data_IF_253594428036
#
_entry.id   IF_253594428036
#
_cell.length_a   1.000
_cell.length_b   1.000
_cell.length_c   1.000
_cell.angle_alpha   90.00
_cell.angle_beta   90.00
_cell.angle_gamma   90.00
#
_symmetry.space_group_name_H-M   'P 1'
#
loop_
_entity.id
_entity.type
_entity.pdbx_description
1 polymer ?
#
# COMPACT_ATOMS: atom_id res chain seq x y z
N UNK A 1 -24.98 60.71 -27.25
CA UNK A 1 -23.75 60.28 -26.47
C UNK A 1 -24.13 59.61 -25.06
N UNK A 2 -23.93 57.94 -25.20
CA UNK A 2 -24.51 57.65 -23.67
C UNK A 2 -23.15 57.43 -22.60
N UNK A 3 -23.23 57.96 -21.57
CA UNK A 3 -22.16 57.85 -20.91
C UNK A 3 -21.52 56.91 -20.03
N UNK A 4 -20.64 56.34 -20.18
CA UNK A 4 -20.11 55.38 -19.71
C UNK A 4 -19.96 55.21 -18.28
N UNK A 5 -21.00 54.43 -17.48
CA UNK A 5 -21.01 54.46 -16.21
C UNK A 5 -19.72 53.97 -15.60
N UNK A 6 -19.77 54.92 -13.98
CA UNK A 6 -18.51 54.70 -13.43
C UNK A 6 -17.95 53.24 -13.26
N UNK A 7 -16.80 52.82 -13.53
CA UNK A 7 -16.34 51.48 -12.83
C UNK A 7 -16.52 51.37 -11.44
N UNK A 8 -17.16 49.86 -10.61
CA UNK A 8 -17.11 49.86 -9.40
C UNK A 8 -16.07 50.01 -8.57
N UNK A 9 -15.64 50.03 -7.40
CA UNK A 9 -14.89 50.15 -6.45
C UNK A 9 -14.71 48.34 -6.60
N UNK A 10 -13.18 48.25 -6.54
CA UNK A 10 -12.22 47.23 -6.30
C UNK A 10 -12.58 46.45 -5.21
N UNK A 11 -13.54 44.73 -4.82
CA UNK A 11 -13.39 44.74 -3.96
C UNK A 11 -12.37 44.47 -2.77
N UNK A 12 -12.64 43.70 -1.57
CA UNK A 12 -11.26 43.70 -0.60
C UNK A 12 -10.46 42.62 -0.90
N UNK A 13 -9.35 42.61 -0.19
CA UNK A 13 -8.65 41.85 -0.29
C UNK A 13 -9.03 40.72 0.69
N UNK A 14 -8.77 39.03 -0.33
CA UNK A 14 -9.46 37.89 0.76
C UNK A 14 -8.58 38.05 2.06
N UNK A 15 -9.35 37.60 3.16
CA UNK A 15 -8.21 37.01 4.58
C UNK A 15 -7.48 36.52 4.20
N UNK A 16 -5.98 36.28 4.97
CA UNK A 16 -5.10 35.94 4.37
C UNK A 16 -5.24 34.72 5.90
N UNK A 17 -5.25 33.17 5.16
CA UNK A 17 -5.39 31.95 7.03
C UNK A 17 -3.85 32.00 7.38
N UNK A 18 -4.19 31.90 8.84
CA UNK A 18 -3.54 31.97 9.99
C UNK A 18 -3.06 30.02 9.62
N UNK A 19 -2.10 29.63 9.25
CA UNK A 19 -1.30 28.29 9.24
C UNK A 19 -0.71 28.16 10.34
N UNK A 20 -1.22 26.46 11.17
CA UNK A 20 -0.50 26.27 12.48
C UNK A 20 -0.61 25.06 12.23
N UNK A 21 0.88 24.67 12.93
CA UNK A 21 1.21 22.70 13.27
C UNK A 21 0.37 22.20 14.38
N UNK A 22 -0.59 21.20 14.24
CA UNK A 22 -1.45 20.99 15.66
C UNK A 22 -0.74 19.93 15.62
N UNK A 23 -0.22 18.99 15.17
CA UNK A 23 0.47 17.78 15.10
C UNK A 23 1.40 17.37 14.39
N UNK A 24 3.05 16.97 15.38
CA UNK A 24 3.94 16.91 14.45
C UNK A 24 4.06 15.98 15.02
N UNK A 25 4.72 14.36 14.85
CA UNK A 25 5.47 13.59 15.12
C UNK A 25 5.45 12.31 13.92
N UNK A 26 6.44 11.36 14.79
CA UNK A 26 6.75 10.47 13.90
C UNK A 26 5.78 9.92 13.21
N UNK A 27 4.37 9.65 13.35
CA UNK A 27 3.36 8.87 12.70
C UNK A 27 1.95 10.16 11.89
N UNK A 28 2.52 11.42 12.68
CA UNK A 28 1.40 12.10 12.30
C UNK A 28 1.70 13.74 12.14
N UNK A 29 1.43 14.52 11.18
CA UNK A 29 1.32 15.55 10.44
C UNK A 29 -0.07 16.60 10.16
N UNK A 30 -0.39 17.17 11.19
CA UNK A 30 -1.20 18.34 10.59
C UNK A 30 -1.02 19.30 10.71
N UNK A 31 -1.73 20.12 9.80
CA UNK A 31 -2.13 21.50 9.94
C UNK A 31 -3.53 21.95 9.46
N UNK A 32 -3.50 22.99 10.84
CA UNK A 32 -4.64 23.99 10.48
C UNK A 32 -4.76 25.40 9.37
N UNK A 33 -5.27 25.54 9.12
CA UNK A 33 -5.85 26.53 8.58
C UNK A 33 -7.27 27.38 9.18
N UNK A 34 -6.95 28.57 9.71
CA UNK A 34 -7.71 29.28 10.22
C UNK A 34 -7.92 30.81 9.74
N UNK A 35 -9.12 31.52 9.48
CA UNK A 35 -9.30 32.59 8.96
C UNK A 35 -10.58 33.29 10.22
N UNK A 36 -11.31 34.10 9.48
CA UNK A 36 -12.52 35.04 10.74
C UNK A 36 -13.79 33.49 10.70
N UNK A 37 -13.80 33.45 9.37
CA UNK A 37 -14.87 32.19 8.63
C UNK A 37 -14.58 30.73 8.88
N UNK A 38 -13.31 30.12 9.22
CA UNK A 38 -13.31 29.27 8.83
C UNK A 38 -12.25 28.77 9.60
N UNK A 39 -12.37 27.29 9.91
CA UNK A 39 -11.44 26.72 10.94
C UNK A 39 -11.08 25.46 10.48
N UNK A 40 -10.42 24.74 9.64
CA UNK A 40 -10.17 23.55 8.81
C UNK A 40 -8.67 22.82 9.58
N UNK A 41 -8.78 21.80 10.18
CA UNK A 41 -7.33 20.41 10.09
C UNK A 41 -7.78 19.94 9.24
N UNK A 42 -6.37 19.76 8.66
CA UNK A 42 -5.84 18.79 7.51
C UNK A 42 -6.25 17.63 8.30
N UNK A 43 -6.57 16.30 7.67
CA UNK A 43 -5.96 15.25 7.96
C UNK A 43 -4.91 14.66 8.01
N UNK A 44 -4.18 13.41 8.65
CA UNK A 44 -2.81 13.35 8.35
C UNK A 44 -2.15 13.32 7.25
N UNK A 45 -1.33 14.09 6.60
CA UNK A 45 -0.72 14.68 6.04
C UNK A 45 0.67 13.62 5.95
N UNK A 46 1.10 13.04 6.92
CA UNK A 46 2.10 12.12 7.02
C UNK A 46 1.51 10.44 6.71
N UNK A 47 1.86 9.60 5.48
CA UNK A 47 1.56 8.73 5.29
C UNK A 47 2.99 7.56 5.47
N UNK A 48 2.25 7.35 7.02
CA UNK A 48 3.40 6.02 7.43
C UNK A 48 3.09 5.15 6.76
N UNK A 49 3.89 3.98 6.60
CA UNK A 49 4.44 2.85 5.70
C UNK A 49 2.89 2.50 6.75
N UNK A 50 2.55 1.66 5.70
CA UNK A 50 1.05 0.87 6.41
C UNK A 50 1.75 -0.64 7.09
N UNK A 51 1.73 -1.19 8.12
CA UNK A 51 2.36 -2.45 8.18
C UNK A 51 1.31 -3.87 8.37
N UNK A 52 1.39 -4.53 7.51
CA UNK A 52 0.06 -5.56 8.51
C UNK A 52 0.95 -6.97 8.38
N UNK A 53 0.20 -7.71 9.61
CA UNK A 53 0.36 -8.20 10.21
C UNK A 53 -0.08 -9.90 10.09
N UNK A 54 0.45 -10.48 9.50
CA UNK A 54 -0.95 -11.43 9.46
C UNK A 54 -0.01 -13.23 9.94
N UNK A 55 -0.60 -14.34 10.59
CA UNK A 55 -0.31 -15.18 10.70
C UNK A 55 -0.62 -16.13 9.45
N UNK A 56 -0.33 -16.51 8.86
CA UNK A 56 -1.09 -17.59 7.71
C UNK A 56 -0.96 -19.30 8.20
N UNK A 57 -1.34 -19.42 8.99
CA UNK A 57 -1.57 -20.63 9.70
C UNK A 57 -2.09 -21.68 8.86
N UNK A 58 -2.82 -21.46 7.73
CA UNK A 58 -3.91 -22.85 7.00
C UNK A 58 -4.00 -22.87 6.05
N UNK A 59 -3.99 -23.56 5.23
CA UNK A 59 -4.18 -23.58 3.39
C UNK A 59 -5.37 -22.99 2.93
N UNK A 60 -5.51 -21.99 2.46
CA UNK A 60 -6.44 -21.15 2.20
C UNK A 60 -6.42 -19.75 3.16
N UNK A 61 -5.57 -19.14 3.73
CA UNK A 61 -5.52 -18.52 4.77
C UNK A 61 -4.86 -17.37 3.62
N UNK A 62 -5.93 -15.51 3.64
CA UNK A 62 -5.03 -14.69 2.85
C UNK A 62 -4.97 -13.60 3.55
N UNK A 63 -4.10 -12.76 3.14
CA UNK A 63 -3.97 -11.35 3.83
C UNK A 63 -4.21 -10.22 2.23
N UNK A 64 -5.65 -9.79 2.39
CA UNK A 64 -5.46 -8.53 1.46
C UNK A 64 -4.99 -7.50 1.54
N UNK A 65 -4.16 -6.81 0.79
CA UNK A 65 -3.70 -5.12 0.79
C UNK A 65 -4.27 -4.17 0.17
N UNK A 66 -5.71 -3.71 0.18
CA UNK A 66 -5.66 -2.75 -1.02
C UNK A 66 -4.90 -1.36 -1.25
N UNK A 67 -4.60 -1.30 -2.34
CA UNK A 67 -3.80 -0.26 -2.90
C UNK A 67 -4.84 0.49 -3.47
N UNK A 68 -4.46 1.61 -4.59
CA UNK A 68 -5.86 2.38 -4.89
C UNK A 68 -6.94 1.95 -5.81
N UNK A 69 -6.49 1.22 -6.75
CA UNK A 69 -7.53 0.75 -7.80
C UNK A 69 -7.22 -0.88 -7.50
N UNK A 70 -6.54 -1.09 -7.22
CA UNK A 70 -6.03 -2.63 -7.07
C UNK A 70 -6.35 -3.54 -5.51
N UNK A 71 -6.27 -4.95 -5.65
CA UNK A 71 -5.85 -5.59 -4.58
C UNK A 71 -4.77 -6.59 -4.60
N UNK A 72 -3.49 -6.49 -3.59
CA UNK A 72 -2.73 -7.54 -3.79
C UNK A 72 -3.17 -8.45 -2.02
N UNK A 73 -2.69 -9.46 -2.80
CA UNK A 73 -3.24 -11.07 -2.26
C UNK A 73 -2.10 -11.82 -1.86
N UNK A 74 -1.70 -11.87 -0.79
CA UNK A 74 -1.14 -12.88 -0.27
C UNK A 74 -1.86 -14.34 0.45
N UNK A 75 -1.73 -15.56 -0.07
CA UNK A 75 -2.44 -16.48 0.11
C UNK A 75 -1.70 -17.50 0.52
N UNK A 76 -1.76 -18.29 1.45
CA UNK A 76 -1.25 -19.52 1.72
C UNK A 76 -1.58 -21.29 1.59
N UNK A 77 -0.99 -21.42 0.64
CA UNK A 77 -1.81 -22.47 -0.20
C UNK A 77 -1.71 -23.88 0.09
N UNK A 78 -0.30 -24.08 0.74
CA UNK A 78 -0.62 -25.51 1.76
C UNK A 78 0.84 -24.58 2.11
N UNK A 79 1.11 -25.59 3.39
CA UNK A 79 2.28 -25.99 4.56
C UNK A 79 3.58 -24.88 4.07
N UNK A 80 4.07 -25.32 2.72
CA UNK A 80 5.52 -25.00 2.21
C UNK A 80 5.08 -23.75 1.21
N UNK A 81 3.91 -23.15 0.81
CA UNK A 81 3.65 -23.01 -0.42
C UNK A 81 2.69 -21.29 -0.55
N UNK A 82 3.51 -20.27 -1.09
CA UNK A 82 2.76 -19.03 -0.56
C UNK A 82 2.31 -18.26 -2.03
N UNK A 83 1.24 -18.37 -2.57
CA UNK A 83 1.28 -17.52 -3.49
C UNK A 83 0.49 -15.51 -3.27
N UNK A 84 1.16 -15.21 -4.41
CA UNK A 84 1.35 -13.77 -4.29
C UNK A 84 0.60 -13.23 -5.96
N UNK A 85 -0.97 -12.66 -5.10
CA UNK A 85 -1.63 -12.49 -6.93
C UNK A 85 -1.88 -11.10 -6.63
N UNK A 86 -2.49 -10.27 -7.82
CA UNK A 86 -2.84 -8.95 -7.84
C UNK A 86 -4.02 -9.27 -8.61
N UNK A 87 -4.92 -7.85 -8.10
CA UNK A 87 -6.62 -8.01 -8.95
C UNK A 87 -6.86 -6.53 -9.01
N UNK A 88 -7.82 -6.08 -10.07
CA UNK A 88 -8.57 -5.01 -9.89
C UNK A 88 -9.34 -4.94 -9.08
N UNK A 89 -9.62 -4.02 -8.04
CA UNK A 89 -11.25 -3.72 -7.28
C UNK A 89 -12.26 -4.29 -8.10
N UNK A 90 -12.55 -3.06 -9.32
CA UNK A 90 -13.08 -3.64 -9.89
C UNK A 90 -13.08 -3.79 -11.18
N UNK A 91 -13.08 -5.76 -11.11
CA UNK A 91 -12.55 -6.04 -12.31
C UNK A 91 -13.36 -5.59 -14.09
N UNK A 92 -14.35 -4.92 -13.82
CA UNK A 92 -14.99 -4.24 -15.21
C UNK A 92 -14.09 -3.00 -15.61
N UNK A 93 -13.39 -2.49 -14.66
CA UNK A 93 -11.92 -1.62 -14.95
C UNK A 93 -10.73 -1.26 -15.01
N UNK A 94 -10.05 -2.26 -15.90
CA UNK A 94 -8.92 -2.68 -16.08
C UNK A 94 -7.91 -1.35 -15.89
N UNK A 95 -6.96 -1.94 -14.96
CA UNK A 95 -5.73 -1.26 -14.71
C UNK A 95 -4.74 -1.09 -15.13
N UNK A 96 -4.06 0.16 -16.00
CA UNK A 96 -2.24 -0.23 -16.22
C UNK A 96 -1.32 0.15 -14.92
N UNK A 97 -0.74 -0.98 -15.47
CA UNK A 97 0.13 -1.24 -14.27
C UNK A 97 1.48 -1.85 -15.01
N UNK A 98 3.01 -1.07 -14.14
CA UNK A 98 4.11 -1.92 -14.12
C UNK A 98 4.42 -2.41 -12.57
N UNK A 99 5.36 -3.42 -12.86
CA UNK A 99 5.07 -4.35 -11.79
C UNK A 99 6.39 -4.96 -12.04
N UNK A 100 7.12 -5.13 -10.56
CA UNK A 100 8.48 -5.79 -10.45
C UNK A 100 8.45 -6.26 -8.83
N UNK A 101 8.96 -7.21 -9.22
CA UNK A 101 9.13 -8.15 -8.12
C UNK A 101 10.26 -8.88 -8.21
N UNK A 102 10.92 -8.70 -6.49
CA UNK A 102 12.61 -9.45 -6.29
C UNK A 102 12.10 -10.02 -5.44
N UNK A 103 11.98 -11.27 -5.36
CA UNK A 103 12.06 -12.45 -4.17
C UNK A 103 13.79 -12.91 -3.95
N UNK A 104 13.81 -13.20 -2.67
CA UNK A 104 15.28 -13.31 -2.68
C UNK A 104 15.08 -14.29 -1.62
N UNK A 105 15.41 -15.66 -1.78
CA UNK A 105 15.80 -17.15 -0.69
C UNK A 105 17.26 -17.25 0.05
N UNK A 106 16.11 -17.57 1.18
CA UNK A 106 17.80 -17.95 2.63
C UNK A 106 18.49 -18.92 1.71
N UNK A 107 18.50 -19.39 0.72
CA UNK A 107 19.45 -20.33 -0.26
C UNK A 107 20.42 -19.41 -1.12
N UNK A 108 20.36 -18.46 -0.92
CA UNK A 108 21.23 -17.04 -1.47
C UNK A 108 20.36 -17.10 -3.51
N UNK A 109 19.68 -17.73 -3.51
CA UNK A 109 18.92 -17.37 -5.09
C UNK A 109 18.12 -16.60 -4.95
N UNK A 110 17.67 -15.86 -6.25
CA UNK A 110 17.34 -14.63 -6.69
C UNK A 110 16.32 -14.77 -7.62
N UNK A 111 15.17 -14.37 -7.63
CA UNK A 111 14.36 -14.55 -8.96
C UNK A 111 13.87 -13.32 -8.90
N UNK A 112 13.28 -12.75 -9.94
CA UNK A 112 12.61 -11.78 -10.89
C UNK A 112 11.20 -11.56 -11.67
N UNK A 113 10.38 -11.03 -11.46
CA UNK A 113 9.69 -10.64 -12.27
C UNK A 113 9.35 -9.15 -12.49
N UNK A 114 9.28 -8.88 -14.13
CA UNK A 114 9.03 -7.71 -14.16
C UNK A 114 7.99 -7.61 -15.53
N UNK A 115 6.64 -6.90 -15.40
CA UNK A 115 5.64 -6.76 -16.25
C UNK A 115 5.61 -5.00 -16.28
N UNK A 116 5.67 -4.77 -17.98
CA UNK A 116 5.35 -3.55 -17.88
C UNK A 116 4.39 -3.25 -18.97
N UNK A 117 3.73 -1.84 -18.52
CA UNK A 117 2.53 -1.93 -19.41
C UNK A 117 1.36 -2.89 -19.45
N UNK A 118 1.15 -3.27 -18.65
CA UNK A 118 0.30 -4.59 -18.09
C UNK A 118 -0.90 -4.40 -17.39
N UNK A 119 -2.08 -4.56 -18.64
CA UNK A 119 -3.47 -4.08 -17.94
C UNK A 119 -3.63 -5.38 -16.97
N UNK A 120 -4.33 -5.01 -15.35
CA UNK A 120 -4.70 -6.05 -14.79
C UNK A 120 -6.19 -5.34 -14.20
N UNK A 121 -7.30 -6.78 -15.23
CA UNK A 121 -8.48 -6.50 -14.82
C UNK A 121 -8.77 -7.81 -13.80
N UNK A 122 -8.61 -8.82 -13.81
CA UNK A 122 -8.66 -10.18 -13.12
C UNK A 122 -7.58 -10.74 -12.17
N UNK A 123 -7.69 -11.62 -11.78
CA UNK A 123 -6.48 -12.16 -10.39
C UNK A 123 -5.58 -12.63 -11.19
N UNK A 124 -4.19 -11.80 -11.33
CA UNK A 124 -3.02 -12.34 -11.76
C UNK A 124 -1.63 -12.85 -10.39
N UNK A 125 -1.64 -13.67 -11.45
CA UNK A 125 -0.19 -14.46 -9.86
C UNK A 125 0.81 -13.75 -10.60
N UNK A 126 1.52 -12.92 -9.24
CA UNK A 126 2.88 -12.61 -9.38
C UNK A 126 3.85 -13.55 -9.11
N UNK A 127 3.19 -14.05 -8.10
CA UNK A 127 4.39 -15.06 -7.34
C UNK A 127 3.93 -16.65 -7.05
N UNK A 128 4.48 -17.91 -6.79
CA UNK A 128 3.37 -18.85 -7.07
C UNK A 128 4.74 -20.03 -6.11
N UNK A 129 5.64 -19.71 -5.31
CA UNK A 129 6.78 -20.23 -5.15
C UNK A 129 6.52 -21.04 -3.69
N UNK A 130 7.09 -22.04 -4.01
CA UNK A 130 7.54 -23.10 -2.65
C UNK A 130 8.63 -22.50 -1.95
N UNK A 131 8.13 -22.32 -0.61
CA UNK A 131 9.27 -22.03 0.56
C UNK A 131 9.31 -23.33 1.60
N UNK A 132 10.12 -24.00 1.33
CA UNK A 132 10.65 -25.41 2.11
C UNK A 132 11.19 -24.89 3.15
N UNK A 133 11.88 -24.24 3.88
CA UNK A 133 12.56 -23.65 4.87
C UNK A 133 12.93 -22.45 5.35
N UNK A 134 12.31 -21.57 6.21
CA UNK A 134 12.44 -20.55 7.11
C UNK A 134 11.96 -19.31 6.26
N UNK A 135 13.33 -18.40 5.57
CA UNK A 135 13.04 -17.06 5.54
C UNK A 135 12.81 -16.88 3.94
N UNK A 136 11.95 -15.92 3.48
CA UNK A 136 11.88 -15.40 2.24
C UNK A 136 11.42 -13.90 2.24
N UNK A 137 12.16 -13.52 1.46
CA UNK A 137 11.86 -11.64 1.10
C UNK A 137 11.40 -11.58 -0.36
N UNK A 138 10.12 -10.46 -0.24
CA UNK A 138 9.67 -10.09 -1.27
C UNK A 138 9.68 -8.73 -1.61
N UNK A 139 10.47 -8.22 -2.44
CA UNK A 139 10.30 -6.68 -2.61
C UNK A 139 9.17 -6.98 -3.91
N UNK A 140 8.32 -6.44 -3.63
CA UNK A 140 7.32 -6.02 -4.56
C UNK A 140 7.47 -3.96 -5.15
N UNK A 141 7.61 -4.04 -6.28
CA UNK A 141 7.30 -2.35 -6.54
C UNK A 141 6.29 -2.10 -7.57
N UNK A 142 5.01 -1.22 -7.11
CA UNK A 142 3.78 -1.89 -8.12
C UNK A 142 3.30 -0.06 -8.18
N UNK A 143 3.72 0.12 -9.82
CA UNK A 143 2.92 1.63 -10.09
C UNK A 143 1.75 1.07 -10.75
N UNK A 144 0.71 1.88 -10.72
CA UNK A 144 -0.72 2.01 -11.07
C UNK A 144 -1.44 3.29 -11.92
N UNK A 145 -2.31 3.45 -13.00
CA UNK A 145 -2.44 4.43 -13.23
C UNK A 145 -3.86 4.43 -13.08
N UNK A 146 -3.76 5.26 -12.43
CA UNK A 146 -5.62 5.36 -11.95
C UNK A 146 -6.43 5.88 -13.01
N UNK A 147 -7.40 4.70 -13.59
CA UNK A 147 -8.35 4.43 -14.68
C UNK A 147 -9.12 5.98 -15.06
N UNK A 148 -9.36 6.68 -14.01
CA UNK A 148 -9.94 8.01 -14.56
C UNK A 148 -9.36 8.68 -14.56
N UNK A 149 -8.38 9.09 -13.72
CA UNK A 149 -7.25 10.32 -13.76
C UNK A 149 -6.20 10.71 -14.36
N UNK A 150 -6.00 9.25 -14.75
CA UNK A 150 -4.85 8.96 -15.76
C UNK A 150 -3.37 8.98 -14.95
N UNK A 151 -3.54 9.22 -13.49
CA UNK A 151 -2.64 10.07 -12.87
C UNK A 151 -1.39 8.29 -12.79
N UNK A 152 -0.43 8.45 -12.37
CA UNK A 152 0.24 7.16 -11.75
C UNK A 152 0.46 7.54 -10.33
N UNK A 153 0.38 6.14 -9.96
CA UNK A 153 1.09 6.08 -8.06
C UNK A 153 1.67 4.70 -7.84
N UNK A 154 2.96 5.31 -6.77
CA UNK A 154 3.15 3.54 -6.92
C UNK A 154 3.02 3.30 -5.09
N UNK A 155 2.98 1.99 -4.96
CA UNK A 155 2.85 1.43 -3.57
C UNK A 155 4.49 0.13 -3.90
N UNK A 156 4.73 0.59 -2.43
CA UNK A 156 6.05 -1.04 -2.12
C UNK A 156 5.30 -1.62 -1.41
N UNK A 157 5.95 -2.86 -1.69
CA UNK A 157 5.24 -4.23 -0.48
C UNK A 157 6.94 -4.73 -0.31
N UNK A 158 7.34 -5.07 0.96
CA UNK A 158 8.35 -5.39 1.86
C UNK A 158 8.20 -6.65 2.21
N UNK A 159 7.10 -7.80 2.07
CA UNK A 159 6.48 -8.85 3.23
C UNK A 159 8.47 -9.75 3.48
N UNK A 160 8.14 -10.17 4.79
CA UNK A 160 9.34 -11.28 4.86
C UNK A 160 7.97 -12.17 5.43
N UNK A 161 8.56 -13.45 4.91
CA UNK A 161 7.70 -14.18 5.07
C UNK A 161 8.53 -15.21 6.04
N UNK A 162 8.59 -15.32 7.55
CA UNK A 162 9.00 -16.56 8.00
C UNK A 162 8.22 -17.47 8.46
N UNK A 163 8.94 -18.81 8.76
CA UNK A 163 8.13 -19.96 8.57
C UNK A 163 8.55 -19.74 10.58
N UNK A 164 7.42 -19.75 11.03
CA UNK A 164 7.45 -19.91 12.60
C UNK A 164 7.59 -21.37 13.13
N UNK A 165 8.46 -22.03 13.42
CA UNK A 165 8.81 -23.52 13.60
C UNK A 165 8.03 -23.49 14.75
N UNK A 166 7.14 -24.14 16.04
CA UNK A 166 6.51 -24.48 16.94
C UNK A 166 7.77 -24.89 17.65
N UNK A 167 7.95 -24.22 18.71
CA UNK A 167 8.91 -24.50 19.51
C UNK A 167 8.01 -25.85 20.74
N UNK A 168 8.82 -27.17 20.15
CA UNK A 168 8.02 -28.83 20.77
C UNK A 168 8.26 -27.95 22.56
N UNK A 169 7.45 -28.12 22.89
CA UNK A 169 7.44 -27.91 24.87
C UNK A 169 8.96 -29.22 25.19
N UNK A 170 9.50 -28.31 25.08
CA UNK A 170 10.68 -28.80 26.57
C UNK A 170 10.25 -29.83 27.94
N UNK A 171 9.75 -31.44 27.39
CA UNK A 171 9.22 -32.07 28.58
C UNK A 171 10.57 -31.89 29.50
N UNK A 172 10.37 -31.26 30.73
CA UNK A 172 11.12 -31.69 31.79
C UNK A 172 11.16 -32.91 32.22
N UNK A 173 12.31 -33.93 31.02
CA UNK A 173 12.36 -34.89 32.35
C UNK A 173 12.80 -35.36 33.26
N UNK A 174 12.60 -34.78 34.62
CA UNK A 174 12.86 -34.91 35.62
C UNK A 174 13.76 -36.86 35.71
N UNK A 175 15.13 -36.90 35.76
CA UNK A 175 15.77 -37.64 36.58
C UNK A 175 15.25 -37.61 37.86
N UNK A 176 14.94 -38.72 38.40
CA UNK A 176 15.15 -39.33 39.57
C UNK A 176 16.52 -40.12 39.86
#
# INVERSE_FOLDING_TARGET
>A
TREKGIQGEKGDNGETPVITVVEDTLLTYNLNFKTSADDITTPNLFKSLDEYHVALSASGSTLNIPLESLILTYQQISTTALRITIAAKDTSVPVLTDIRRITIFNTSSIESLTLNNTTISTRTVLDDLMYTQSQESHCLTIRQQNPIIKLWSCARSIPLVQMVVPELPYGCSGMK
#
